data_IF_889696561202
#
_entry.id   IF_889696561202
#
_cell.length_a   1.000
_cell.length_b   1.000
_cell.length_c   1.000
_cell.angle_alpha   90.00
_cell.angle_beta   90.00
_cell.angle_gamma   90.00
#
_symmetry.space_group_name_H-M   'P 1'
#
loop_
_entity.id
_entity.type
_entity.pdbx_description
1 polymer ?
#
# COMPACT_ATOMS: atom_id res chain seq x y z
N UNK A 1 20.99 -49.28 8.19
CA UNK A 1 19.89 -48.50 7.47
C UNK A 1 20.55 -47.38 6.32
N UNK A 2 19.95 -48.49 4.89
CA UNK A 2 21.15 -47.66 3.95
C UNK A 2 20.24 -46.42 3.34
N UNK A 3 21.69 -45.81 2.75
CA UNK A 3 21.70 -43.98 2.75
C UNK A 3 20.84 -43.97 0.96
N UNK A 4 19.71 -43.00 1.08
CA UNK A 4 19.08 -43.21 0.27
C UNK A 4 19.40 -42.80 -1.82
N UNK A 5 19.57 -43.26 -2.45
CA UNK A 5 20.52 -43.02 -3.49
C UNK A 5 20.18 -41.70 -3.96
N UNK A 6 21.23 -41.15 -4.52
CA UNK A 6 21.00 -39.43 -5.36
C UNK A 6 20.23 -39.83 -6.25
N UNK A 7 20.13 -40.37 -7.04
CA UNK A 7 18.68 -40.09 -7.89
C UNK A 7 17.71 -40.57 -7.53
N UNK A 8 17.02 -41.25 -6.58
CA UNK A 8 15.90 -41.48 -5.66
C UNK A 8 15.51 -40.20 -4.90
N UNK A 9 16.23 -39.06 -4.69
CA UNK A 9 15.83 -37.84 -4.14
C UNK A 9 16.05 -37.03 -5.21
N UNK A 10 16.37 -36.79 -6.23
CA UNK A 10 16.02 -36.16 -7.01
C UNK A 10 14.73 -36.44 -7.96
N UNK A 11 14.46 -37.31 -8.30
CA UNK A 11 13.48 -37.98 -8.74
C UNK A 11 12.16 -37.54 -7.72
N UNK A 12 12.15 -38.09 -6.56
CA UNK A 12 11.21 -37.31 -5.24
C UNK A 12 11.21 -36.39 -5.08
N UNK A 13 12.22 -35.28 -5.58
CA UNK A 13 11.75 -33.90 -5.72
C UNK A 13 11.17 -33.34 -6.66
N UNK A 14 11.44 -34.21 -7.93
CA UNK A 14 10.89 -33.80 -8.91
C UNK A 14 9.39 -34.20 -9.19
N UNK A 15 9.06 -35.71 -8.77
CA UNK A 15 7.40 -35.70 -8.83
C UNK A 15 6.77 -34.88 -7.40
N UNK A 16 7.27 -34.32 -6.47
CA UNK A 16 6.93 -33.71 -5.52
C UNK A 16 6.51 -32.29 -5.68
N UNK A 17 7.33 -31.72 -7.18
CA UNK A 17 7.37 -30.37 -7.70
C UNK A 17 6.19 -30.78 -9.03
N UNK A 18 5.78 -31.80 -8.97
CA UNK A 18 4.77 -31.80 -10.26
C UNK A 18 3.50 -32.02 -9.99
N UNK A 19 3.24 -32.68 -8.47
CA UNK A 19 2.37 -33.14 -7.99
C UNK A 19 1.45 -32.45 -6.82
N UNK A 20 2.74 -31.57 -6.18
CA UNK A 20 2.38 -30.84 -5.20
C UNK A 20 2.03 -29.70 -5.17
N UNK A 21 0.58 -29.74 -5.62
CA UNK A 21 0.32 -28.64 -5.82
C UNK A 21 -0.15 -27.46 -4.38
N UNK A 22 0.20 -26.29 -4.38
CA UNK A 22 0.21 -24.86 -2.83
C UNK A 22 -0.91 -25.45 -2.62
N UNK A 23 -0.58 -25.64 -0.96
CA UNK A 23 -1.63 -25.82 -0.31
C UNK A 23 -2.70 -25.13 0.67
N UNK A 24 -3.78 -24.40 -0.52
CA UNK A 24 -4.25 -23.11 0.21
C UNK A 24 -5.63 -23.28 0.92
N UNK A 25 -5.37 -22.30 2.43
CA UNK A 25 -6.06 -22.48 3.02
C UNK A 25 -7.28 -20.86 2.79
N UNK A 26 -8.38 -21.21 2.70
CA UNK A 26 -9.11 -20.57 2.41
C UNK A 26 -9.59 -19.21 3.98
N UNK A 27 -9.46 -18.20 4.03
CA UNK A 27 -9.57 -17.10 4.85
C UNK A 27 -11.05 -16.48 4.72
N UNK A 28 -11.42 -15.94 3.81
CA UNK A 28 -12.26 -14.76 3.89
C UNK A 28 -12.69 -14.48 2.33
N UNK A 29 -13.75 -13.46 2.18
CA UNK A 29 -14.13 -13.04 0.87
C UNK A 29 -14.71 -11.81 0.77
N UNK A 30 -13.98 -10.63 0.26
CA UNK A 30 -14.70 -9.39 0.56
C UNK A 30 -15.80 -9.26 -0.18
N UNK A 31 -16.49 -7.85 0.01
CA UNK A 31 -17.41 -7.45 -0.71
C UNK A 31 -17.70 -7.50 -2.09
N UNK A 32 -16.32 -7.64 -2.75
CA UNK A 32 -16.14 -7.50 -4.33
C UNK A 32 -15.87 -9.42 -4.85
N UNK A 33 -16.40 -10.37 -3.74
CA UNK A 33 -16.28 -11.19 -4.66
C UNK A 33 -14.70 -12.09 -4.13
N UNK A 34 -13.41 -11.09 -3.90
CA UNK A 34 -12.53 -11.67 -3.92
C UNK A 34 -11.98 -12.42 -2.65
N UNK A 35 -11.24 -13.63 -3.24
CA UNK A 35 -11.28 -14.53 -2.13
C UNK A 35 -9.85 -14.49 -1.71
N UNK A 36 -9.63 -14.99 -0.28
CA UNK A 36 -8.65 -14.23 0.26
C UNK A 36 -7.66 -15.89 0.78
N UNK A 37 -6.85 -16.40 0.68
CA UNK A 37 -5.82 -17.73 0.64
C UNK A 37 -4.62 -17.60 1.48
N UNK A 38 -4.33 -18.00 2.77
CA UNK A 38 -3.32 -18.67 2.93
C UNK A 38 -2.53 -19.68 2.60
N UNK A 39 -1.68 -19.41 1.72
CA UNK A 39 -0.41 -20.64 1.27
C UNK A 39 0.54 -21.04 1.92
N UNK A 40 0.36 -22.33 2.20
CA UNK A 40 1.38 -22.87 3.12
C UNK A 40 3.06 -23.30 2.76
N UNK A 41 3.29 -22.42 2.47
CA UNK A 41 5.01 -22.79 1.87
C UNK A 41 5.91 -23.85 3.26
N UNK A 42 5.62 -25.30 3.06
CA UNK A 42 6.56 -25.79 3.79
C UNK A 42 6.31 -25.31 5.26
N UNK A 43 7.29 -25.73 5.97
CA UNK A 43 6.77 -25.58 7.39
C UNK A 43 6.97 -24.39 8.29
N UNK A 44 7.82 -22.76 7.35
CA UNK A 44 7.75 -21.68 8.30
C UNK A 44 7.12 -20.81 7.41
N UNK A 45 7.35 -20.60 6.45
CA UNK A 45 6.60 -19.58 5.40
C UNK A 45 5.00 -19.71 4.94
N UNK A 46 4.14 -18.42 5.49
CA UNK A 46 3.26 -18.58 5.09
C UNK A 46 2.95 -17.24 3.99
N UNK A 47 2.77 -17.64 2.93
CA UNK A 47 2.42 -16.57 1.76
C UNK A 47 1.19 -16.25 1.63
N UNK A 48 0.95 -15.26 1.48
CA UNK A 48 -0.79 -14.56 1.55
C UNK A 48 -1.11 -14.47 -0.28
N UNK A 49 -2.18 -14.78 -0.12
CA UNK A 49 -2.79 -14.88 -2.03
C UNK A 49 -4.29 -14.15 -1.90
N UNK A 50 -4.69 -14.16 -3.11
CA UNK A 50 -6.21 -13.61 -3.48
C UNK A 50 -6.21 -14.06 -4.82
N UNK A 51 -7.69 -15.05 -4.76
CA UNK A 51 -8.14 -14.78 -6.47
C UNK A 51 -9.17 -13.85 -6.60
N UNK A 52 -9.54 -13.23 -7.91
CA UNK A 52 -10.35 -12.08 -8.62
C UNK A 52 -11.75 -13.30 -8.80
N UNK A 53 -12.96 -12.67 -8.32
CA UNK A 53 -13.85 -13.51 -9.07
C UNK A 53 -13.74 -13.64 -10.14
N UNK A 54 -14.20 -15.18 -10.44
CA UNK A 54 -14.21 -16.01 -12.15
C UNK A 54 -15.27 -15.31 -13.24
N UNK A 55 -16.09 -14.76 -12.73
CA UNK A 55 -17.30 -14.21 -13.25
C UNK A 55 -17.16 -12.86 -13.61
N UNK A 56 -16.15 -11.60 -13.35
CA UNK A 56 -16.58 -10.30 -12.84
C UNK A 56 -15.36 -9.12 -13.41
N UNK A 57 -15.56 -8.28 -13.26
CA UNK A 57 -13.91 -7.14 -13.07
C UNK A 57 -13.47 -7.38 -12.27
N UNK A 58 -12.06 -7.29 -12.93
CA UNK A 58 -10.76 -7.44 -11.96
C UNK A 58 -10.76 -6.38 -11.38
N UNK A 59 -11.00 -6.43 -9.25
CA UNK A 59 -11.44 -5.58 -8.97
C UNK A 59 -10.69 -5.50 -7.95
N UNK A 60 -9.68 -4.14 -7.66
CA UNK A 60 -8.74 -4.15 -6.80
C UNK A 60 -9.23 -4.26 -5.12
N UNK A 61 -8.29 -5.47 -4.37
CA UNK A 61 -8.64 -5.84 -3.02
C UNK A 61 -8.95 -4.08 -2.40
N UNK A 62 -9.96 -4.18 -0.97
CA UNK A 62 -9.81 -3.43 -0.47
C UNK A 62 -8.57 -2.37 0.29
N UNK A 63 -8.31 -1.59 0.62
CA UNK A 63 -7.11 -1.11 1.38
C UNK A 63 -6.51 -2.00 2.75
N UNK A 64 -7.38 -2.58 3.04
CA UNK A 64 -7.66 -3.45 4.74
C UNK A 64 -6.68 -4.61 4.20
N UNK A 65 -7.62 -5.54 3.02
CA UNK A 65 -6.88 -6.54 2.49
C UNK A 65 -5.98 -6.59 1.99
N UNK A 66 -5.23 -5.52 1.04
CA UNK A 66 -3.56 -5.38 0.65
C UNK A 66 -2.51 -4.93 1.93
N UNK A 67 -3.15 -4.99 3.00
CA UNK A 67 -2.17 -4.31 3.99
C UNK A 67 -1.86 -5.99 4.73
N UNK A 68 -2.95 -6.93 4.52
CA UNK A 68 -2.86 -8.00 5.34
C UNK A 68 -2.27 -9.10 4.13
N UNK A 69 -2.49 -8.75 2.98
CA UNK A 69 -1.81 -9.78 1.72
C UNK A 69 -0.53 -9.36 1.60
N UNK A 70 0.16 -7.93 2.22
CA UNK A 70 1.70 -7.50 2.29
C UNK A 70 2.50 -8.27 3.53
N UNK A 71 1.12 -8.42 4.20
CA UNK A 71 1.99 -8.64 5.44
C UNK A 71 2.21 -7.61 6.76
N UNK A 72 1.66 -6.48 6.26
CA UNK A 72 2.17 -5.29 7.77
C UNK A 72 0.63 -6.11 8.41
N UNK A 73 -0.43 -6.42 8.42
CA UNK A 73 -1.37 -6.72 9.38
C UNK A 73 -1.30 -8.28 9.62
N UNK A 74 -0.86 -9.08 10.70
CA UNK A 74 -0.92 -10.58 11.27
C UNK A 74 -2.06 -10.82 11.02
N UNK A 75 -3.40 -10.50 11.47
CA UNK A 75 -5.13 -11.18 10.90
C UNK A 75 -5.71 -10.21 10.04
N UNK A 76 -6.17 -10.82 9.58
CA UNK A 76 -7.59 -10.61 8.34
C UNK A 76 -8.26 -9.52 8.52
N UNK A 77 -8.67 -8.55 8.12
CA UNK A 77 -9.70 -7.28 8.52
C UNK A 77 -10.91 -8.46 8.69
N UNK A 78 -11.25 -7.25 10.37
CA UNK A 78 -12.63 -8.22 10.66
C UNK A 78 -14.00 -7.04 9.93
N UNK A 79 -14.94 -7.65 9.82
CA UNK A 79 -16.33 -7.25 9.24
C UNK A 79 -16.48 -5.63 10.14
N UNK A 80 -16.26 -6.07 11.15
CA UNK A 80 -17.09 -4.25 12.08
C UNK A 80 -16.04 -3.60 11.79
N UNK A 81 -14.63 -3.46 11.44
CA UNK A 81 -13.74 -3.05 10.86
C UNK A 81 -13.69 -2.32 9.73
N UNK A 82 -14.08 -3.35 8.91
CA UNK A 82 -14.14 -2.34 7.58
C UNK A 82 -15.16 -1.61 8.02
N UNK A 83 -16.89 -1.96 8.53
CA UNK A 83 -18.17 -1.43 8.62
C UNK A 83 -17.73 0.18 8.84
N UNK A 84 -16.73 0.16 10.13
CA UNK A 84 -16.09 1.87 10.91
C UNK A 84 -15.19 2.49 9.86
N UNK A 85 -14.78 1.74 9.04
CA UNK A 85 -13.85 2.43 8.29
C UNK A 85 -14.22 3.39 7.03
N UNK A 86 -15.72 2.10 6.60
CA UNK A 86 -16.57 2.87 5.38
C UNK A 86 -17.51 3.99 6.23
N UNK A 87 -18.00 3.83 7.54
CA UNK A 87 -18.39 4.92 7.60
C UNK A 87 -17.14 6.67 7.80
N UNK A 88 -15.86 5.61 8.33
CA UNK A 88 -14.89 7.04 8.71
C UNK A 88 -14.91 7.43 6.89
N UNK A 89 -14.62 6.93 5.96
CA UNK A 89 -14.30 7.47 4.70
C UNK A 89 -15.51 8.16 3.85
N UNK A 90 -16.43 8.02 4.57
CA UNK A 90 -18.16 8.64 4.32
C UNK A 90 -18.25 9.84 4.67
N UNK A 91 -18.19 9.90 5.93
CA UNK A 91 -17.77 11.24 6.89
C UNK A 91 -16.58 12.10 6.49
N UNK A 92 -15.68 11.29 6.15
CA UNK A 92 -14.35 12.30 5.44
C UNK A 92 -14.90 12.86 3.85
N UNK A 93 -15.08 11.91 3.29
CA UNK A 93 -15.71 13.17 1.76
C UNK A 93 -16.48 14.06 2.08
N UNK A 94 -17.73 13.80 2.98
CA UNK A 94 -18.59 14.84 3.41
C UNK A 94 -18.08 15.78 3.90
N UNK A 95 -17.27 15.80 4.77
CA UNK A 95 -16.10 17.13 5.36
C UNK A 95 -15.08 17.96 4.08
N UNK A 96 -14.80 17.02 3.33
CA UNK A 96 -13.86 17.75 1.95
C UNK A 96 -14.79 18.13 1.09
N UNK A 97 -15.64 17.30 0.59
CA UNK A 97 -17.07 18.35 -0.07
C UNK A 97 -17.49 19.95 0.81
N UNK A 98 -17.46 19.35 2.38
CA UNK A 98 -17.93 21.10 2.54
C UNK A 98 -16.79 22.07 2.37
N UNK A 99 -15.56 21.55 2.92
CA UNK A 99 -14.47 22.49 3.11
C UNK A 99 -14.13 23.31 1.53
N UNK A 100 -13.83 22.13 0.44
CA UNK A 100 -13.84 22.54 -1.04
C UNK A 100 -15.06 23.34 -1.32
N UNK A 101 -16.04 23.63 -0.84
CA UNK A 101 -17.04 25.02 -1.53
C UNK A 101 -16.90 25.68 -0.36
N UNK A 102 -16.27 25.72 1.04
CA UNK A 102 -16.29 27.35 2.00
C UNK A 102 -14.87 27.73 1.84
N UNK A 103 -13.86 26.42 0.87
CA UNK A 103 -12.58 27.17 1.33
C UNK A 103 -12.50 28.36 -0.07
N UNK A 104 -11.64 29.42 0.04
CA UNK A 104 -11.48 30.48 -0.56
C UNK A 104 -10.65 30.37 -1.77
N UNK A 105 -11.08 30.59 -3.31
CA UNK A 105 -10.15 29.92 -4.12
C UNK A 105 -9.12 30.84 -4.17
N UNK A 106 -8.28 30.62 -3.67
CA UNK A 106 -6.79 30.67 -3.86
C UNK A 106 -6.75 30.71 -4.90
N UNK A 107 -6.52 31.96 -6.23
CA UNK A 107 -5.83 31.57 -7.34
C UNK A 107 -4.06 31.20 -7.19
N UNK A 108 -3.86 29.92 -6.82
CA UNK A 108 -2.97 29.96 -7.23
C UNK A 108 -1.64 30.28 -8.37
N UNK A 109 -2.33 30.95 -9.26
CA UNK A 109 -1.75 32.38 -10.39
C UNK A 109 -1.38 33.27 -9.13
N UNK A 110 -0.56 32.90 -8.30
CA UNK A 110 0.44 33.90 -8.16
C UNK A 110 1.45 33.57 -9.38
N UNK A 111 0.78 35.23 -10.25
CA UNK A 111 2.62 35.61 -10.79
C UNK A 111 3.31 35.39 -10.38
N UNK A 112 4.53 34.00 -10.47
CA UNK A 112 5.64 33.50 -10.06
C UNK A 112 6.52 34.97 -10.37
N UNK A 113 6.89 36.02 -9.64
CA UNK A 113 7.29 36.99 -9.74
C UNK A 113 8.64 35.89 -9.56
N UNK A 114 9.52 36.06 -10.67
CA UNK A 114 10.67 35.60 -10.93
C UNK A 114 11.98 35.51 -9.26
N UNK A 115 11.64 35.52 -8.90
CA UNK A 115 12.74 35.61 -7.00
C UNK A 115 13.59 34.38 -7.72
N UNK A 116 14.29 34.52 -8.61
CA UNK A 116 15.46 33.78 -8.88
C UNK A 116 15.77 33.37 -7.65
N UNK A 117 15.79 31.38 -8.22
CA UNK A 117 15.79 30.58 -7.28
C UNK A 117 17.03 30.58 -5.90
N UNK A 118 16.46 30.96 -5.03
CA UNK A 118 17.84 30.55 -3.75
C UNK A 118 16.88 29.97 -3.39
N UNK A 119 17.81 29.08 -2.52
CA UNK A 119 17.48 27.83 -1.63
C UNK A 119 16.36 28.57 -0.35
N UNK A 120 16.65 29.61 0.15
CA UNK A 120 16.33 30.05 1.36
C UNK A 120 15.83 31.74 1.30
N UNK A 121 15.04 31.98 2.17
CA UNK A 121 14.44 33.52 2.43
C UNK A 121 15.71 34.54 2.30
N UNK A 122 15.49 35.49 1.42
CA UNK A 122 16.83 36.22 1.92
C UNK A 122 15.71 37.63 2.51
N UNK A 123 16.41 38.10 3.49
CA UNK A 123 15.54 38.95 4.20
C UNK A 123 16.84 40.47 3.87
N UNK A 124 16.29 42.23 3.67
CA UNK A 124 17.02 42.97 3.34
C UNK A 124 17.70 43.76 4.41
N UNK A 125 17.21 43.29 5.65
CA UNK A 125 17.88 43.68 7.00
C UNK A 125 18.81 42.80 7.81
N UNK A 126 18.87 41.85 6.59
CA UNK A 126 20.32 41.02 7.41
C UNK A 126 21.23 41.03 6.23
N UNK A 127 22.47 40.96 7.05
CA UNK A 127 24.01 40.82 5.97
C UNK A 127 23.83 39.17 5.47
N UNK A 128 24.31 38.97 4.35
CA UNK A 128 24.84 37.70 3.74
C UNK A 128 26.07 37.63 4.24
N UNK A 129 27.02 38.13 3.88
CA UNK A 129 27.93 37.95 4.90
C UNK A 129 28.56 39.05 5.76
N UNK A 130 29.50 38.83 6.47
CA UNK A 130 29.93 39.75 7.77
C UNK A 130 30.67 40.91 6.64
N UNK A 131 29.93 42.36 7.02
CA UNK A 131 30.42 43.48 6.36
C UNK A 131 29.84 43.48 4.97
N UNK A 132 28.94 42.71 4.29
CA UNK A 132 28.61 42.67 3.43
C UNK A 132 26.75 42.78 3.10
N UNK A 133 26.37 43.74 2.75
CA UNK A 133 24.84 43.54 2.56
C UNK A 133 24.80 44.22 1.25
N UNK A 134 23.88 43.76 0.65
CA UNK A 134 23.58 43.79 -1.08
C UNK A 134 23.26 45.05 -1.20
N UNK A 135 22.14 45.93 -0.41
CA UNK A 135 21.09 46.37 -0.84
C UNK A 135 21.40 48.34 0.22
N UNK A 136 22.76 47.52 0.68
CA UNK A 136 23.05 48.86 2.10
C UNK A 136 24.08 49.50 0.66
N UNK A 137 23.84 50.89 0.19
CA UNK A 137 24.72 51.77 -0.75
C UNK A 137 25.71 52.99 0.16
#
# INVERSE_FOLDING_TARGET
MSRPSVWSTLWKNMIARATGGQKREYVAEDEFGNKFYVIKEGKHSKTRGYEAPMNGKVTEPTKEWVSWLKGTRRFPPSENELALNRIRQQAQLERNNILEKSMPNVDSTGETKSQKNSTFPKYDDFEVSPGYNPNKK
#
